data_IF_928465759487
#
_entry.id   IF_928465759487
#
_cell.length_a   1.000
_cell.length_b   1.000
_cell.length_c   1.000
_cell.angle_alpha   90.00
_cell.angle_beta   90.00
_cell.angle_gamma   90.00
#
_symmetry.space_group_name_H-M   'P 1'
#
loop_
_entity.id
_entity.type
_entity.pdbx_description
1 polymer ?
#
# COMPACT_ATOMS: atom_id res chain seq x y z
N UNK A 1 18.55 -16.64 5.86
CA UNK A 1 17.95 -15.08 5.38
C UNK A 1 18.48 -14.25 4.08
N UNK A 2 19.67 -14.34 3.85
CA UNK A 2 20.50 -13.69 2.00
C UNK A 2 19.70 -14.50 1.01
N UNK A 3 20.03 -16.16 1.32
CA UNK A 3 19.58 -16.59 0.26
C UNK A 3 18.26 -17.22 -0.11
N UNK A 4 17.02 -16.73 0.91
CA UNK A 4 16.13 -16.34 0.76
C UNK A 4 15.41 -15.29 0.19
N UNK A 5 16.03 -14.34 -0.02
CA UNK A 5 15.70 -12.92 -0.26
C UNK A 5 15.49 -13.40 -2.16
N UNK A 6 14.11 -12.67 -3.18
CA UNK A 6 13.91 -12.60 -3.97
C UNK A 6 13.98 -10.95 -3.96
N UNK A 7 14.69 -10.02 -4.79
CA UNK A 7 14.27 -9.26 -4.93
C UNK A 7 14.56 -8.76 -6.36
N UNK A 8 13.45 -7.34 -7.01
CA UNK A 8 13.74 -6.86 -7.82
C UNK A 8 13.79 -5.43 -8.35
N UNK A 9 14.68 -4.30 -8.70
CA UNK A 9 14.86 -3.13 -8.98
C UNK A 9 14.42 -3.04 -10.34
N UNK A 10 12.83 -2.38 -10.62
CA UNK A 10 12.47 -2.28 -11.76
C UNK A 10 11.95 -0.48 -11.78
N UNK A 11 12.72 -0.01 -13.20
CA UNK A 11 12.69 1.27 -13.36
C UNK A 11 11.65 1.58 -14.76
N UNK A 12 10.28 1.87 -14.50
CA UNK A 12 9.14 2.49 -15.37
C UNK A 12 9.28 3.41 -16.33
N UNK A 13 9.94 3.26 -17.10
CA UNK A 13 10.63 4.61 -18.09
C UNK A 13 9.83 5.39 -18.85
N UNK A 14 8.56 4.70 -18.96
CA UNK A 14 7.20 5.34 -20.01
C UNK A 14 6.57 6.15 -19.41
N UNK A 15 6.49 6.85 -18.31
CA UNK A 15 6.45 8.12 -17.92
C UNK A 15 6.33 8.27 -16.29
N UNK A 16 6.46 9.63 -15.91
CA UNK A 16 6.43 9.70 -14.23
C UNK A 16 5.55 10.52 -13.18
N UNK A 17 6.01 11.37 -12.23
CA UNK A 17 5.02 12.21 -11.80
C UNK A 17 4.49 13.10 -12.09
N UNK A 18 5.13 13.85 -13.40
CA UNK A 18 5.25 14.80 -14.30
C UNK A 18 3.39 14.78 -15.02
N UNK A 19 3.58 13.45 -15.44
CA UNK A 19 2.30 12.73 -16.85
C UNK A 19 1.03 12.44 -15.47
N UNK A 20 1.68 12.08 -14.39
CA UNK A 20 0.25 11.77 -13.30
C UNK A 20 -0.34 12.85 -12.94
N UNK A 21 0.31 14.33 -12.70
CA UNK A 21 -0.12 15.79 -12.24
C UNK A 21 -0.80 16.48 -13.20
N UNK A 22 -0.42 16.15 -14.68
CA UNK A 22 -0.89 16.81 -15.47
C UNK A 22 -2.96 15.93 -16.10
N UNK A 23 -2.68 15.04 -15.67
CA UNK A 23 -3.95 14.12 -15.64
C UNK A 23 -4.85 14.69 -14.25
N UNK A 24 -4.43 15.46 -13.22
CA UNK A 24 -5.17 15.99 -12.02
C UNK A 24 -5.03 14.89 -10.92
N UNK A 25 -4.38 13.84 -10.80
CA UNK A 25 -3.93 13.30 -9.63
C UNK A 25 -2.91 13.52 -9.16
N UNK A 26 -3.02 12.66 -7.40
CA UNK A 26 -1.65 12.06 -6.65
C UNK A 26 -0.80 11.53 -7.37
N UNK A 27 0.62 11.61 -7.49
CA UNK A 27 1.32 10.58 -8.15
C UNK A 27 1.02 9.16 -7.42
N UNK A 28 1.16 9.54 -5.89
CA UNK A 28 1.49 8.66 -5.05
C UNK A 28 0.46 7.62 -5.06
N UNK A 29 -0.93 8.28 -4.98
CA UNK A 29 -2.32 7.67 -4.76
C UNK A 29 -2.31 6.94 -5.99
N UNK A 30 -2.03 7.59 -7.33
CA UNK A 30 -2.10 6.77 -8.19
C UNK A 30 -1.00 5.78 -8.42
N UNK A 31 -0.19 5.74 -7.69
CA UNK A 31 1.20 4.49 -7.64
C UNK A 31 0.41 3.22 -6.70
N UNK A 32 -0.05 3.77 -5.88
CA UNK A 32 -0.51 2.87 -4.48
C UNK A 32 -1.77 1.83 -5.52
N UNK A 33 -3.11 2.48 -6.44
CA UNK A 33 -3.96 1.66 -6.70
C UNK A 33 -3.03 1.20 -7.93
N UNK A 34 -2.38 1.55 -8.82
CA UNK A 34 -1.64 0.56 -9.83
C UNK A 34 -1.02 -0.63 -8.81
N UNK A 35 0.09 -0.49 -7.55
CA UNK A 35 0.11 -1.51 -6.97
C UNK A 35 -1.27 -2.39 -6.42
N UNK A 36 -2.43 -2.14 -6.15
CA UNK A 36 -3.51 -2.54 -5.83
C UNK A 36 -3.96 -3.64 -7.04
N UNK A 37 -4.15 -2.77 -8.15
CA UNK A 37 -4.18 -3.38 -9.19
C UNK A 37 -3.27 -4.47 -9.67
N UNK A 38 -2.11 -4.31 -9.78
CA UNK A 38 -0.91 -5.33 -9.91
C UNK A 38 -0.95 -6.53 -8.95
N UNK A 39 -1.53 -6.67 -7.89
CA UNK A 39 -1.64 -7.74 -6.80
C UNK A 39 -2.99 -8.00 -7.46
N UNK A 40 -3.89 -7.38 -7.57
CA UNK A 40 -5.72 -8.01 -7.92
C UNK A 40 -5.37 -9.04 -8.98
N UNK A 41 -4.52 -8.30 -10.47
CA UNK A 41 -4.28 -9.20 -11.27
C UNK A 41 -3.57 -10.55 -11.43
N UNK A 42 -2.59 -10.55 -9.94
CA UNK A 42 -1.66 -11.60 -9.57
C UNK A 42 -2.57 -13.12 -8.45
N UNK A 43 -3.63 -12.50 -8.23
CA UNK A 43 -3.69 -12.87 -7.16
C UNK A 43 -5.59 -13.12 -6.89
N UNK A 44 -6.06 -12.63 -7.26
CA UNK A 44 -7.43 -12.58 -7.94
C UNK A 44 -8.34 -12.44 -6.56
N UNK A 45 -7.50 -11.12 -5.30
CA UNK A 45 -7.99 -11.29 -4.24
C UNK A 45 -7.37 -9.53 -4.01
N UNK A 46 -7.89 -9.04 -3.18
CA UNK A 46 -7.42 -7.55 -2.27
C UNK A 46 -6.39 -8.05 -1.38
N UNK A 47 -5.53 -7.18 -1.17
CA UNK A 47 -4.76 -7.11 -0.46
C UNK A 47 -4.57 -6.74 0.86
N UNK A 48 -4.69 -6.47 2.15
CA UNK A 48 -4.07 -5.79 3.22
C UNK A 48 -2.93 -5.52 3.11
N UNK A 49 -3.04 -3.70 2.82
CA UNK A 49 -1.97 -3.10 2.68
C UNK A 49 -1.42 -1.99 3.57
N UNK A 50 -0.44 -2.28 4.17
CA UNK A 50 0.54 -1.24 4.70
C UNK A 50 1.05 -0.02 3.35
N UNK A 51 0.85 1.26 4.16
CA UNK A 51 1.61 2.41 3.33
C UNK A 51 1.78 2.98 4.49
N UNK A 52 3.23 3.50 4.42
CA UNK A 52 3.37 4.70 6.03
C UNK A 52 3.43 6.56 5.32
N UNK A 53 2.63 6.42 6.44
CA UNK A 53 2.12 7.81 6.75
C UNK A 53 2.93 8.64 7.63
N UNK A 54 3.50 9.84 7.28
CA UNK A 54 4.77 10.52 8.01
C UNK A 54 3.41 11.18 9.10
N UNK A 55 4.17 10.93 10.69
CA UNK A 55 3.43 12.17 11.16
C UNK A 55 4.14 13.09 12.57
N UNK A 56 5.24 13.46 11.89
CA UNK A 56 6.11 14.58 11.74
C UNK A 56 5.70 15.67 12.15
N UNK A 57 4.43 15.86 12.19
CA UNK A 57 3.45 17.27 12.17
C UNK A 57 3.24 17.65 14.20
N UNK A 58 3.41 16.17 14.40
CA UNK A 58 3.46 16.10 15.58
C UNK A 58 4.85 16.21 16.52
N UNK A 59 4.75 16.12 17.79
CA UNK A 59 6.01 16.10 18.53
C UNK A 59 6.42 14.49 18.95
N UNK A 60 7.24 14.18 18.49
CA UNK A 60 7.97 13.00 18.85
C UNK A 60 7.43 12.03 17.51
N UNK A 61 6.63 12.87 16.52
CA UNK A 61 6.04 12.12 15.60
C UNK A 61 6.62 11.00 14.76
N UNK A 62 6.64 9.78 14.60
CA UNK A 62 7.03 8.64 13.69
C UNK A 62 6.26 8.50 12.44
N UNK A 63 5.54 7.43 12.26
CA UNK A 63 4.50 7.14 11.68
C UNK A 63 2.99 6.62 11.57
N UNK A 64 2.24 6.72 10.80
CA UNK A 64 0.95 6.38 11.06
C UNK A 64 0.89 5.47 9.57
N UNK A 65 -0.14 4.07 9.48
CA UNK A 65 -0.55 3.51 8.57
C UNK A 65 -1.91 4.24 7.10
N UNK A 66 -1.31 4.33 6.04
CA UNK A 66 -2.44 4.49 5.14
C UNK A 66 -2.71 3.22 4.66
N UNK A 67 -3.74 2.92 4.30
CA UNK A 67 -4.21 1.72 4.41
C UNK A 67 -5.29 1.32 2.62
N UNK A 68 -5.07 0.30 2.28
CA UNK A 68 -5.87 -0.09 1.23
C UNK A 68 -5.93 -1.69 1.26
N UNK A 69 -6.86 -2.22 0.64
CA UNK A 69 -7.99 -1.66 -0.39
C UNK A 69 -8.97 -0.76 0.46
N UNK A 70 -9.39 0.57 0.10
CA UNK A 70 -10.88 1.08 0.58
C UNK A 70 -11.62 0.12 -0.87
N UNK A 71 -12.92 0.40 -0.36
CA UNK A 71 -14.15 -0.01 -1.40
C UNK A 71 -14.08 0.59 -2.83
N UNK A 72 -13.84 1.83 -2.85
CA UNK A 72 -12.99 2.02 -3.66
C UNK A 72 -12.36 1.79 -4.66
N UNK A 73 -11.18 1.64 -4.45
CA UNK A 73 -10.10 0.65 -4.95
C UNK A 73 -10.25 -0.80 -5.25
N UNK A 74 -10.76 -1.35 -4.36
CA UNK A 74 -11.78 -2.94 -4.41
C UNK A 74 -12.27 -2.81 -5.69
N UNK A 75 -13.69 -1.85 -5.95
CA UNK A 75 -14.14 -1.36 -6.80
C UNK A 75 -13.81 -1.41 -8.29
N UNK A 76 -12.73 -0.63 -8.18
CA UNK A 76 -11.96 -0.08 -9.52
C UNK A 76 -11.01 -1.65 -9.93
N UNK A 77 -10.28 -2.43 -8.92
CA UNK A 77 -9.35 -3.23 -9.48
C UNK A 77 -10.48 -4.60 -9.82
N UNK A 78 -11.35 -4.48 -9.34
CA UNK A 78 -12.61 -5.78 -9.78
C UNK A 78 -12.58 -5.63 -11.09
N UNK A 79 -13.33 -4.10 -11.39
CA UNK A 79 -13.94 -3.82 -12.36
C UNK A 79 -13.44 -4.01 -13.56
N UNK A 80 -11.72 -3.44 -13.57
CA UNK A 80 -10.73 -3.36 -14.28
C UNK A 80 -10.05 -4.58 -14.70
N UNK A 81 -10.77 -5.79 -14.22
CA UNK A 81 -10.21 -6.98 -14.26
C UNK A 81 -10.99 -8.14 -14.51
N UNK A 82 -11.98 -8.57 -13.50
CA UNK A 82 -13.08 -9.35 -13.98
C UNK A 82 -14.40 -9.28 -14.13
N UNK A 83 -15.14 -7.82 -14.09
CA UNK A 83 -15.95 -7.52 -14.17
C UNK A 83 -16.95 -8.02 -15.64
N UNK A 84 -18.02 -8.90 -15.36
CA UNK A 84 -18.73 -9.75 -16.36
C UNK A 84 -19.57 -8.29 -17.07
N UNK A 85 -20.10 -7.50 -16.33
CA UNK A 85 -20.55 -6.47 -16.96
C UNK A 85 -19.66 -4.96 -18.57
N UNK A 86 -18.34 -5.42 -18.35
CA UNK A 86 -17.75 -4.83 -19.38
C UNK A 86 -17.42 -3.35 -19.12
N UNK A 87 -17.37 -2.35 -18.37
CA UNK A 87 -17.57 -1.23 -18.18
C UNK A 87 -16.72 -0.40 -19.11
N UNK A 88 -17.04 0.15 -19.47
CA UNK A 88 -17.17 1.67 -20.50
C UNK A 88 -15.48 2.44 -20.52
N UNK A 89 -14.12 2.91 -21.26
CA UNK A 89 -13.24 3.62 -20.40
C UNK A 89 -13.45 4.83 -19.88
N UNK A 90 -14.80 5.41 -20.46
CA UNK A 90 -15.16 6.86 -19.69
C UNK A 90 -15.42 6.16 -17.72
N UNK A 91 -16.41 4.72 -17.71
CA UNK A 91 -16.46 4.08 -16.35
C UNK A 91 -15.11 3.98 -15.41
N UNK A 92 -14.44 3.37 -16.09
CA UNK A 92 -13.00 3.34 -15.49
C UNK A 92 -12.20 3.91 -15.31
N UNK A 93 -12.51 5.34 -16.50
CA UNK A 93 -11.72 6.42 -15.82
C UNK A 93 -12.09 7.06 -14.46
N UNK A 94 -13.61 7.13 -14.69
CA UNK A 94 -14.12 7.59 -13.62
C UNK A 94 -13.70 7.10 -11.81
N UNK A 95 -13.81 5.34 -12.17
CA UNK A 95 -13.59 4.64 -10.79
C UNK A 95 -12.31 4.84 -10.54
N UNK A 96 -11.54 4.95 -11.73
CA UNK A 96 -9.49 5.38 -11.26
C UNK A 96 -9.62 6.56 -10.55
N UNK A 97 -10.23 7.55 -10.65
CA UNK A 97 -9.81 8.90 -10.17
C UNK A 97 -10.82 9.19 -8.87
N UNK A 98 -12.02 8.46 -8.85
CA UNK A 98 -12.52 8.37 -7.71
C UNK A 98 -11.82 7.49 -6.55
N UNK A 99 -11.16 6.48 -6.98
CA UNK A 99 -10.20 5.87 -6.04
C UNK A 99 -9.05 6.57 -5.66
N UNK A 100 -8.35 6.85 -6.54
CA UNK A 100 -7.21 8.31 -6.07
C UNK A 100 -7.77 9.32 -5.21
N UNK A 101 -8.48 9.57 -5.48
CA UNK A 101 -9.28 10.86 -4.52
C UNK A 101 -9.23 10.47 -3.10
N UNK A 102 -9.94 9.44 -2.84
CA UNK A 102 -10.29 8.54 -1.69
C UNK A 102 -9.26 7.98 -0.84
N UNK A 103 -8.12 7.16 -1.68
CA UNK A 103 -6.46 7.02 -1.13
C UNK A 103 -6.03 8.38 -0.52
N UNK A 104 -6.09 9.29 -1.11
CA UNK A 104 -5.55 10.56 -0.97
C UNK A 104 -6.28 11.46 0.35
N UNK A 105 -7.91 11.13 0.54
CA UNK A 105 -8.37 11.90 1.32
C UNK A 105 -7.64 11.18 2.80
N UNK A 106 -7.83 9.81 2.68
CA UNK A 106 -7.54 9.02 3.92
C UNK A 106 -5.69 8.85 4.12
N UNK A 107 -4.95 10.01 3.32
CA UNK A 107 -3.40 9.77 3.20
C UNK A 107 -3.69 11.08 4.25
N UNK A 108 -4.25 11.96 4.14
CA UNK A 108 -4.42 13.31 5.04
C UNK A 108 -4.89 12.71 6.00
N UNK A 109 -6.05 11.96 6.42
CA UNK A 109 -6.75 12.01 7.88
C UNK A 109 -5.02 11.37 8.45
N UNK A 110 -4.77 10.12 8.52
CA UNK A 110 -3.77 9.34 8.58
C UNK A 110 -2.52 10.30 8.61
N UNK A 111 -1.52 11.52 8.22
CA UNK A 111 -0.74 12.31 8.37
C UNK A 111 -1.22 13.16 8.99
N UNK A 112 -3.04 13.48 9.55
CA UNK A 112 -3.18 14.51 10.70
C UNK A 112 -3.53 13.33 11.97
N UNK A 113 -2.77 12.28 12.00
CA UNK A 113 -3.18 11.91 13.18
C UNK A 113 -4.59 10.74 13.50
N UNK A 114 -5.23 10.71 12.12
CA UNK A 114 -7.37 10.40 12.57
C UNK A 114 -6.76 9.22 12.14
N UNK A 115 -5.68 8.22 11.84
CA UNK A 115 -5.77 7.29 11.36
C UNK A 115 -5.89 6.08 12.47
N UNK A 116 -6.00 5.18 12.22
CA UNK A 116 -6.48 3.79 13.40
C UNK A 116 -5.42 3.42 13.62
N UNK A 117 -4.70 2.54 13.18
CA UNK A 117 -3.33 1.65 13.59
C UNK A 117 -2.98 1.82 15.00
N UNK A 118 -2.07 3.44 15.18
CA UNK A 118 -1.87 3.88 16.13
C UNK A 118 -2.28 4.29 17.24
N UNK A 119 -3.68 3.99 17.13
CA UNK A 119 -4.62 4.49 17.86
C UNK A 119 -5.03 2.73 18.57
N UNK A 120 -5.28 1.75 17.94
CA UNK A 120 -5.57 0.69 18.34
C UNK A 120 -4.21 -0.18 18.95
N UNK A 121 -3.19 0.05 18.26
CA UNK A 121 -2.14 -0.23 18.71
C UNK A 121 -1.80 0.33 20.27
N UNK A 122 -2.28 1.78 20.92
CA UNK A 122 -1.94 2.35 21.85
C UNK A 122 -2.94 2.01 22.60
N UNK A 123 -4.46 1.54 22.23
CA UNK A 123 -5.31 0.66 23.20
C UNK A 123 -4.99 -0.63 23.77
N UNK A 124 -4.18 -1.53 22.01
CA UNK A 124 -4.03 -3.06 22.75
C UNK A 124 -2.80 -2.85 24.27
N UNK A 125 -1.79 -1.94 23.58
CA UNK A 125 -0.41 -1.97 24.64
C UNK A 125 -0.96 -1.55 26.05
N UNK A 126 -1.73 -0.42 26.45
CA UNK A 126 -2.72 0.47 27.33
C UNK A 126 -2.93 -0.81 27.92
N UNK A 127 -4.34 -1.67 27.48
CA UNK A 127 -4.50 -2.82 28.54
C UNK A 127 -3.62 -3.69 28.72
N UNK A 128 -2.68 -4.58 28.35
CA UNK A 128 -1.73 -5.41 28.15
C UNK A 128 -1.05 -4.57 30.01
N UNK A 129 -0.38 -3.46 29.46
CA UNK A 129 0.13 -2.35 30.79
C UNK A 129 -0.56 -2.69 31.98
N UNK A 130 -1.67 -2.16 32.20
CA UNK A 130 -2.75 -2.21 32.98
C UNK A 130 -3.10 -3.54 33.62
N UNK A 131 -2.66 -4.54 33.06
CA UNK A 131 -3.01 -5.82 33.53
C UNK A 131 -4.41 -6.23 33.55
N UNK A 132 -5.77 -5.73 32.61
CA UNK A 132 -6.71 -6.02 31.86
C UNK A 132 -7.00 -6.98 31.15
N UNK A 133 -8.10 -7.53 31.26
CA UNK A 133 -8.38 -8.86 30.47
C UNK A 133 -8.10 -8.13 28.68
N UNK A 134 -7.83 -8.47 27.86
CA UNK A 134 -7.51 -7.82 25.95
C UNK A 134 -8.61 -8.10 25.39
N UNK A 135 -8.90 -6.52 25.54
CA UNK A 135 -10.04 -6.41 24.92
C UNK A 135 -10.40 -7.02 23.53
N UNK A 136 -11.74 -7.73 23.48
CA UNK A 136 -12.23 -9.32 22.55
C UNK A 136 -12.03 -8.56 20.50
N UNK A 137 -12.22 -7.46 20.41
CA UNK A 137 -11.81 -7.17 19.11
C UNK A 137 -10.42 -7.09 18.70
N UNK A 138 -9.36 -7.06 20.05
CA UNK A 138 -8.00 -7.74 19.49
C UNK A 138 -7.76 -9.49 19.24
N UNK A 139 -8.88 -9.97 19.42
CA UNK A 139 -8.15 -11.43 19.60
C UNK A 139 -9.36 -11.66 18.09
N UNK A 140 -10.11 -11.07 17.87
CA UNK A 140 -10.92 -11.44 16.75
C UNK A 140 -10.28 -11.92 15.53
N UNK A 141 -10.47 -12.96 14.15
CA UNK A 141 -9.94 -13.29 13.19
C UNK A 141 -10.13 -12.00 12.10
N UNK A 142 -10.76 -11.25 12.33
CA UNK A 142 -11.08 -9.46 11.68
C UNK A 142 -9.51 -8.78 12.31
N UNK A 143 -9.39 -8.88 12.81
CA UNK A 143 -8.05 -8.32 13.14
C UNK A 143 -6.83 -8.71 13.00
N UNK A 144 -6.28 -9.96 13.27
CA UNK A 144 -5.20 -10.55 12.69
C UNK A 144 -5.25 -10.71 11.51
N UNK A 145 -6.61 -11.04 10.14
CA UNK A 145 -6.08 -10.90 8.79
C UNK A 145 -5.97 -9.09 8.84
N UNK A 146 -6.81 -8.14 9.66
CA UNK A 146 -6.59 -7.03 9.16
C UNK A 146 -5.39 -6.03 9.55
N UNK A 147 -3.94 -7.24 10.50
CA UNK A 147 -2.69 -6.95 10.68
C UNK A 147 -1.95 -7.42 9.90
N UNK A 148 -2.22 -8.64 9.11
CA UNK A 148 -1.58 -9.38 8.32
C UNK A 148 -1.36 -8.84 6.75
N UNK A 149 -0.58 -7.47 6.72
CA UNK A 149 -0.16 -7.29 5.25
C UNK A 149 0.29 -7.96 4.52
N UNK A 150 0.03 -8.45 3.42
CA UNK A 150 0.50 -8.90 1.90
C UNK A 150 1.04 -7.53 1.15
N UNK A 151 0.53 -6.54 1.20
CA UNK A 151 1.58 -5.89 0.34
C UNK A 151 1.71 -4.36 1.38
N UNK A 152 3.45 -4.13 2.02
CA UNK A 152 3.78 -3.67 2.23
C UNK A 152 4.78 -2.06 1.73
N UNK A 153 4.42 -1.18 1.53
CA UNK A 153 4.58 0.08 0.85
C UNK A 153 5.12 1.16 1.37
N UNK A 154 6.32 2.03 0.84
CA UNK A 154 6.72 3.24 1.35
C UNK A 154 7.25 3.68 0.13
N UNK A 155 6.69 5.49 -0.25
CA UNK A 155 7.45 6.26 -1.09
C UNK A 155 8.51 6.79 -0.51
N UNK A 156 9.93 6.60 -1.25
CA UNK A 156 10.80 7.51 -0.56
C UNK A 156 11.41 8.62 -1.94
N UNK A 157 10.98 9.66 -2.01
CA UNK A 157 10.92 10.26 -3.03
C UNK A 157 12.96 11.08 -3.01
N UNK A 158 13.45 10.79 -4.04
CA UNK A 158 14.50 11.61 -4.29
C UNK A 158 15.20 12.17 -5.73
N UNK A 159 15.68 13.04 -5.92
CA UNK A 159 16.10 13.31 -7.19
C UNK A 159 17.01 12.36 -8.45
N UNK A 160 17.58 11.30 -7.46
CA UNK A 160 18.65 10.40 -7.83
C UNK A 160 18.02 9.30 -8.09
N UNK A 161 18.38 8.01 -8.82
CA UNK A 161 18.37 6.77 -8.65
C UNK A 161 18.78 6.19 -7.42
N UNK A 162 18.21 5.87 -6.60
CA UNK A 162 18.69 5.23 -4.83
C UNK A 162 17.89 3.96 -5.06
N UNK A 163 18.40 2.82 -5.05
CA UNK A 163 17.65 1.66 -4.76
C UNK A 163 17.59 1.32 -3.69
N UNK A 164 16.44 1.88 -2.79
CA UNK A 164 16.06 1.49 -1.34
C UNK A 164 14.97 0.09 -1.54
N UNK A 165 15.26 -0.25 -0.04
CA UNK A 165 14.64 -1.66 -0.09
C UNK A 165 14.68 -2.19 1.31
N UNK A 166 13.69 -3.01 1.64
CA UNK A 166 13.26 -3.47 2.64
C UNK A 166 12.91 -5.37 2.63
N UNK A 167 13.13 -5.99 3.34
CA UNK A 167 12.37 -7.17 3.46
C UNK A 167 10.65 -7.39 3.69
N UNK A 168 9.94 -8.06 3.41
CA UNK A 168 8.64 -8.23 3.49
C UNK A 168 8.55 -8.62 5.18
N UNK A 169 7.17 -7.93 5.36
CA UNK A 169 6.99 -8.11 6.70
C UNK A 169 5.79 -9.68 7.47
N UNK A 170 6.07 -10.28 6.30
CA UNK A 170 5.65 -11.54 6.30
C UNK A 170 5.90 -12.39 5.05
N UNK A 171 6.13 -13.41 5.48
CA UNK A 171 5.86 -14.71 4.04
C UNK A 171 5.68 -14.58 3.41
N UNK A 172 3.85 -14.18 2.87
CA UNK A 172 3.32 -14.07 1.69
C UNK A 172 3.19 -12.87 1.49
N UNK A 173 4.20 -11.76 1.73
CA UNK A 173 4.04 -10.59 1.77
C UNK A 173 4.70 -9.93 0.65
N UNK A 174 4.47 -8.66 0.02
CA UNK A 174 5.40 -8.31 -0.71
C UNK A 174 5.91 -6.77 -0.05
N UNK A 175 7.36 -6.67 -0.28
CA UNK A 175 7.59 -5.03 0.21
C UNK A 175 8.25 -4.78 -1.02
N UNK A 176 7.26 -3.31 -1.13
CA UNK A 176 7.79 -2.13 -2.49
C UNK A 176 8.17 -1.16 -2.01
N UNK A 177 9.28 -0.45 -1.75
CA UNK A 177 9.93 0.86 -2.07
C UNK A 177 9.32 1.25 -3.34
N UNK A 178 9.23 2.85 -3.61
CA UNK A 178 9.02 3.23 -4.70
C UNK A 178 9.77 4.72 -4.67
N UNK A 179 9.95 5.31 -5.84
CA UNK A 179 10.94 6.86 -5.80
C UNK A 179 9.93 7.13 -7.23
N UNK A 180 9.07 7.96 -7.43
CA UNK A 180 8.56 8.59 -8.63
C UNK A 180 9.71 10.12 -8.65
N UNK A 181 9.79 10.03 -9.91
CA UNK A 181 10.65 10.74 -10.39
C UNK A 181 9.58 12.05 -11.79
N UNK A 182 10.36 13.10 -12.37
CA UNK A 182 9.55 13.88 -13.09
C UNK A 182 9.41 12.93 -14.55
N UNK A 183 9.74 11.88 -14.95
CA UNK A 183 9.64 11.16 -16.01
C UNK A 183 9.61 9.54 -16.23
N UNK A 184 10.30 9.37 -14.83
CA UNK A 184 10.50 7.42 -14.56
C UNK A 184 9.69 7.59 -12.92
N UNK A 185 9.06 6.23 -13.16
CA UNK A 185 8.95 5.53 -11.53
C UNK A 185 10.02 4.58 -11.22
N UNK A 186 10.41 4.34 -10.16
CA UNK A 186 11.59 3.29 -9.43
C UNK A 186 10.77 2.94 -8.78
N UNK A 187 10.91 1.68 -8.52
CA UNK A 187 10.48 0.67 -7.64
C UNK A 187 11.48 -0.87 -7.28
N UNK A 188 11.87 -0.86 -5.74
CA UNK A 188 12.20 -1.86 -5.43
C UNK A 188 11.30 -2.75 -4.62
N UNK A 189 11.27 -4.12 -4.92
CA UNK A 189 10.12 -5.29 -5.01
C UNK A 189 11.09 -6.35 -4.40
N UNK A 190 10.81 -6.57 -3.47
CA UNK A 190 11.31 -7.84 -2.70
C UNK A 190 10.36 -8.67 -1.73
N UNK A 191 10.20 -10.06 -2.15
CA UNK A 191 9.78 -11.44 -1.38
C UNK A 191 10.35 -12.05 -0.69
N UNK A 192 9.95 -13.53 -0.52
CA UNK A 192 10.96 -14.57 -0.09
C UNK A 192 10.21 -16.16 -1.17
N UNK A 193 11.63 -16.12 -1.49
CA UNK A 193 11.54 -17.47 -2.34
C UNK A 193 10.59 -18.45 -1.93
N UNK A 194 11.05 -18.62 -1.03
CA UNK A 194 10.21 -19.96 -0.16
C UNK A 194 8.91 -19.89 0.07
N UNK A 195 8.22 -18.27 -0.40
CA UNK A 195 6.44 -18.34 -0.47
C UNK A 195 6.13 -18.65 -1.89
N UNK A 196 5.58 -19.60 -2.66
CA UNK A 196 5.13 -19.86 -4.20
C UNK A 196 4.74 -18.96 -4.73
N UNK A 197 3.59 -18.36 -3.42
CA UNK A 197 3.18 -17.51 -3.60
C UNK A 197 3.64 -16.07 -4.50
N UNK A 198 4.64 -16.26 -3.99
CA UNK A 198 5.18 -14.69 -4.21
C UNK A 198 6.37 -14.26 -5.22
N UNK A 199 6.27 -13.63 -5.88
CA UNK A 199 7.53 -13.57 -6.98
C UNK A 199 8.14 -11.83 -6.76
N UNK A 200 9.02 -11.83 -6.68
CA UNK A 200 9.00 -9.90 -7.08
C UNK A 200 9.17 -9.49 -8.52
N UNK A 201 9.42 -10.85 -9.51
CA UNK A 201 9.20 -10.93 -10.87
C UNK A 201 8.05 -10.78 -12.17
N UNK A 202 7.20 -11.40 -11.10
CA UNK A 202 5.95 -11.56 -11.89
C UNK A 202 4.86 -10.61 -12.01
#
# INVERSE_FOLDING_TARGET
>A
MANDTDMKVYSFKHYGKKFVKQCGLSPDSYIQLAMQLAYYRIHHQQPPTYETATLRRFDEGRTETIRLPSLESEMFTYEMVDSEQDPSQTELIHMLKFAVEQHKHYTVQAMTGSGMDRHLLGLRLAASELGIPMPEIFTTDAYKEMMHFRLSTSQVPTDHFIAMCYGPSAPDCYGVCYNPQEKQLHFSICTLKKCPDTSSSR
#
